data_IF_665237877949
#
_entry.id   IF_665237877949
#
_cell.length_a   1.000
_cell.length_b   1.000
_cell.length_c   1.000
_cell.angle_alpha   90.00
_cell.angle_beta   90.00
_cell.angle_gamma   90.00
#
_symmetry.space_group_name_H-M   'P 1'
#
loop_
_entity.id
_entity.type
_entity.pdbx_description
1 polymer ?
#
# COMPACT_ATOMS: atom_id res chain seq x y z
N UNK A 1 -5.44 18.29 15.95
CA UNK A 1 -6.17 17.45 15.12
C UNK A 1 -4.93 16.14 15.42
N UNK A 2 -6.04 14.96 15.34
CA UNK A 2 -5.55 13.44 15.65
C UNK A 2 -4.94 13.30 14.04
N UNK A 3 -4.11 12.46 14.56
CA UNK A 3 -2.82 12.02 13.04
C UNK A 3 -3.02 10.69 12.50
N UNK A 4 -3.38 10.63 11.27
CA UNK A 4 -4.10 9.95 10.69
C UNK A 4 -2.80 9.31 9.66
N UNK A 5 -2.75 7.68 9.64
CA UNK A 5 -1.21 7.41 9.05
C UNK A 5 -1.77 5.90 8.15
N UNK A 6 -1.54 6.16 7.14
CA UNK A 6 -2.26 5.85 5.52
C UNK A 6 -0.95 4.84 4.97
N UNK A 7 -1.31 3.62 4.65
CA UNK A 7 -0.04 3.31 3.50
C UNK A 7 -0.77 3.29 2.22
N UNK A 8 0.56 3.38 1.40
CA UNK A 8 0.39 3.68 -0.40
C UNK A 8 -0.24 2.15 -0.86
N UNK A 9 0.86 1.41 -0.93
CA UNK A 9 0.19 -0.14 -1.76
C UNK A 9 -1.11 -0.69 -1.32
N UNK A 10 -1.65 -1.24 -2.30
CA UNK A 10 -3.38 -1.94 -1.71
C UNK A 10 -4.24 -0.93 -0.61
N UNK A 11 -3.58 0.04 -0.57
CA UNK A 11 -4.52 0.88 0.59
C UNK A 11 -4.83 2.42 -0.48
N UNK A 12 -4.21 3.36 -1.71
CA UNK A 12 -4.49 4.10 -2.29
C UNK A 12 -4.18 3.91 -3.69
N UNK A 13 -3.47 2.79 -3.82
CA UNK A 13 -3.09 2.22 -5.35
C UNK A 13 -2.90 0.78 -5.06
N UNK A 14 -2.94 0.07 -6.34
CA UNK A 14 -3.32 -1.23 -6.79
C UNK A 14 -2.92 -2.08 -7.65
N UNK A 15 -2.56 -3.31 -7.86
CA UNK A 15 -2.43 -4.26 -9.21
C UNK A 15 -1.07 -3.45 -10.13
N UNK A 16 -0.20 -2.66 -9.37
CA UNK A 16 0.59 -2.27 -10.35
C UNK A 16 1.28 -3.61 -10.48
N UNK A 17 2.19 -4.66 -9.05
CA UNK A 17 2.81 -5.01 -9.75
C UNK A 17 2.41 -6.48 -10.31
N UNK A 18 1.27 -6.88 -10.46
CA UNK A 18 0.92 -8.15 -11.21
C UNK A 18 0.40 -7.66 -12.83
N UNK A 19 0.01 -6.38 -12.43
CA UNK A 19 -0.22 -5.78 -14.01
C UNK A 19 1.29 -5.76 -14.87
N UNK A 20 2.73 -5.44 -13.99
CA UNK A 20 3.78 -5.65 -14.92
C UNK A 20 4.36 -7.30 -15.01
N UNK A 21 3.75 -8.11 -14.04
CA UNK A 21 4.06 -9.32 -14.45
C UNK A 21 3.41 -9.86 -15.30
N UNK A 22 2.45 -9.39 -15.61
CA UNK A 22 1.62 -9.85 -16.80
C UNK A 22 2.04 -9.69 -18.26
N UNK A 23 2.45 -8.62 -18.26
CA UNK A 23 3.35 -7.52 -19.27
C UNK A 23 4.87 -8.54 -19.49
N UNK A 24 5.13 -8.32 -18.19
CA UNK A 24 6.57 -9.36 -18.81
C UNK A 24 6.78 -10.65 -19.22
N UNK A 25 5.82 -11.60 -18.32
CA UNK A 25 5.35 -13.04 -18.77
C UNK A 25 4.34 -13.00 -19.92
N UNK A 26 3.51 -12.20 -20.76
CA UNK A 26 3.01 -12.19 -21.66
C UNK A 26 1.43 -13.10 -21.33
N UNK A 27 0.98 -12.75 -20.10
CA UNK A 27 -0.14 -13.39 -18.87
C UNK A 27 -1.29 -12.40 -18.87
N UNK A 28 -2.14 -12.83 -18.02
CA UNK A 28 -3.01 -12.46 -17.66
C UNK A 28 -3.80 -12.52 -16.51
N UNK A 29 -2.78 -12.84 -15.36
CA UNK A 29 -2.91 -12.99 -13.85
C UNK A 29 -3.54 -11.86 -13.11
N UNK A 30 -4.62 -12.41 -11.96
CA UNK A 30 -5.24 -11.13 -11.21
C UNK A 30 -4.17 -11.65 -9.81
N UNK A 31 -4.23 -10.56 -8.74
CA UNK A 31 -3.91 -10.73 -7.71
C UNK A 31 -4.51 -11.75 -6.97
N UNK A 32 -4.97 -12.46 -6.95
CA UNK A 32 -5.77 -13.70 -5.99
C UNK A 32 -5.33 -14.75 -6.92
N UNK A 33 -4.54 -14.78 -7.83
CA UNK A 33 -3.82 -16.08 -8.59
C UNK A 33 -2.38 -16.28 -7.67
N UNK A 34 -1.82 -15.55 -6.65
CA UNK A 34 -0.92 -15.56 -6.36
C UNK A 34 -0.88 -15.92 -5.12
N UNK A 35 -0.27 -17.19 -4.49
CA UNK A 35 -0.35 -17.76 -2.96
C UNK A 35 -0.01 -17.13 -2.10
N UNK A 36 0.86 -15.97 -2.09
CA UNK A 36 1.52 -15.50 -1.38
C UNK A 36 0.94 -13.54 -0.75
N UNK A 37 1.20 -12.97 0.06
CA UNK A 37 1.42 -11.47 0.06
C UNK A 37 2.20 -10.85 -1.18
N UNK A 38 3.32 -11.84 -1.55
CA UNK A 38 4.56 -11.05 -2.84
C UNK A 38 3.58 -11.82 -4.23
N UNK A 39 3.16 -11.36 -5.03
CA UNK A 39 2.72 -11.69 -6.42
C UNK A 39 3.98 -12.04 -7.08
N UNK A 40 5.45 -11.79 -6.56
CA UNK A 40 6.40 -12.11 -7.41
C UNK A 40 6.61 -13.99 -7.44
N UNK A 41 5.73 -14.63 -6.40
CA UNK A 41 5.86 -16.34 -6.69
C UNK A 41 4.68 -16.95 -8.03
N UNK A 42 4.61 -15.66 -8.72
CA UNK A 42 3.95 -16.12 -10.24
C UNK A 42 5.02 -15.95 -11.37
N UNK A 43 6.02 -15.55 -10.63
CA UNK A 43 7.39 -15.94 -11.60
C UNK A 43 8.56 -17.20 -11.57
N UNK A 44 8.47 -17.51 -12.70
CA UNK A 44 9.11 -18.55 -12.84
C UNK A 44 10.25 -18.46 -12.21
N UNK A 45 11.13 -19.51 -11.43
CA UNK A 45 12.25 -19.31 -10.63
C UNK A 45 13.44 -19.17 -12.17
N UNK A 46 13.09 -20.01 -13.08
CA UNK A 46 14.40 -19.81 -14.63
C UNK A 46 13.97 -17.94 -15.31
N UNK A 47 13.26 -17.46 -14.92
CA UNK A 47 13.09 -16.13 -14.94
C UNK A 47 13.16 -15.04 -14.02
N UNK A 48 13.08 -15.02 -13.26
CA UNK A 48 13.37 -14.39 -11.72
C UNK A 48 14.68 -13.61 -12.16
N UNK A 49 15.96 -13.94 -12.74
CA UNK A 49 16.75 -12.55 -13.12
C UNK A 49 16.42 -11.78 -14.02
N UNK A 50 15.64 -12.39 -15.04
CA UNK A 50 15.26 -11.25 -16.58
C UNK A 50 14.40 -10.34 -15.68
N UNK A 51 13.08 -11.23 -14.65
CA UNK A 51 12.11 -10.45 -14.17
C UNK A 51 12.90 -8.84 -13.30
N UNK A 52 13.59 -9.13 -12.78
CA UNK A 52 14.53 -8.25 -12.12
C UNK A 52 15.44 -7.17 -12.67
N UNK A 53 15.57 -7.52 -13.58
CA UNK A 53 16.35 -6.80 -15.14
C UNK A 53 15.19 -5.77 -15.60
N UNK A 54 14.01 -6.62 -15.79
CA UNK A 54 12.88 -5.69 -16.63
C UNK A 54 11.82 -5.10 -15.33
N UNK A 55 12.07 -5.09 -14.11
CA UNK A 55 11.62 -4.30 -13.17
C UNK A 55 12.73 -2.82 -12.64
N UNK A 56 13.90 -2.89 -12.78
CA UNK A 56 14.72 -2.32 -13.00
C UNK A 56 14.45 -0.92 -14.35
N UNK A 57 14.16 -1.72 -14.91
CA UNK A 57 14.11 -0.37 -16.17
C UNK A 57 12.44 0.11 -16.04
N UNK A 58 11.54 -0.26 -15.22
CA UNK A 58 10.25 0.71 -15.18
C UNK A 58 10.01 0.91 -13.84
N UNK A 59 9.01 1.72 -14.33
CA UNK A 59 8.62 2.20 -13.05
C UNK A 59 6.94 1.74 -12.88
N UNK A 60 6.64 0.92 -11.64
CA UNK A 60 5.53 -0.06 -10.83
C UNK A 60 4.51 1.16 -11.14
N UNK A 61 4.73 2.29 -10.47
CA UNK A 61 3.77 2.90 -11.11
C UNK A 61 3.02 3.34 -11.58
N UNK A 62 3.73 3.56 -13.06
CA UNK A 62 3.39 3.76 -14.48
C UNK A 62 1.79 2.40 -14.50
N UNK A 63 1.94 1.27 -13.63
CA UNK A 63 0.99 0.26 -13.94
C UNK A 63 0.02 0.21 -12.80
N UNK A 64 0.02 1.30 -12.20
CA UNK A 64 -0.96 0.70 -10.99
C UNK A 64 -2.36 1.53 -11.31
N UNK A 65 -3.33 1.49 -10.75
CA UNK A 65 -4.83 1.96 -10.57
C UNK A 65 -5.27 2.43 -9.16
N UNK A 66 -5.20 4.07 -9.27
CA UNK A 66 -5.65 4.39 -8.23
C UNK A 66 -7.19 3.75 -7.46
N UNK A 67 -6.61 3.20 -6.36
CA UNK A 67 -8.28 2.86 -5.41
C UNK A 67 -9.60 3.85 -5.71
N UNK A 68 -10.04 3.32 -5.90
CA UNK A 68 -11.80 4.06 -6.24
C UNK A 68 -12.01 4.92 -4.95
N UNK A 69 -12.41 6.23 -5.09
CA UNK A 69 -12.45 7.13 -3.97
C UNK A 69 -11.60 7.70 -3.39
N UNK A 70 -10.40 7.22 -3.48
CA UNK A 70 -8.62 7.34 -2.41
C UNK A 70 -8.32 8.69 -2.22
N UNK A 71 -8.68 9.51 -3.51
CA UNK A 71 -8.05 10.87 -3.17
C UNK A 71 -9.03 11.80 -2.96
N UNK A 72 -10.42 12.00 -3.27
CA UNK A 72 -11.08 12.53 -2.89
C UNK A 72 -11.63 12.36 -1.67
N UNK A 73 -11.56 11.29 -0.60
CA UNK A 73 -11.92 10.58 0.83
C UNK A 73 -10.34 11.44 1.75
N UNK A 74 -9.63 11.31 1.00
CA UNK A 74 -8.20 11.75 1.28
C UNK A 74 -8.49 13.50 1.66
N UNK A 75 -8.78 13.52 0.63
CA UNK A 75 -8.94 15.30 0.58
C UNK A 75 -9.96 16.06 1.72
N UNK A 76 -11.09 15.22 1.72
CA UNK A 76 -11.46 15.23 3.02
C UNK A 76 -11.43 15.03 4.04
N UNK A 77 -10.77 14.01 4.26
CA UNK A 77 -10.06 13.84 5.90
C UNK A 77 -9.15 14.83 6.28
N UNK A 78 -8.37 15.54 5.13
CA UNK A 78 -7.30 16.36 5.39
C UNK A 78 -7.36 17.46 6.34
N UNK A 79 -8.75 17.63 6.06
CA UNK A 79 -9.84 19.06 6.89
C UNK A 79 -9.74 18.88 8.18
N UNK A 80 -10.24 17.96 8.78
CA UNK A 80 -10.17 16.99 9.94
C UNK A 80 -8.94 15.98 10.93
N UNK A 81 -7.95 16.08 9.93
CA UNK A 81 -6.78 15.06 10.49
C UNK A 81 -5.69 15.55 9.67
N UNK A 82 -4.79 15.60 10.75
CA UNK A 82 -2.61 14.94 10.58
C UNK A 82 -2.77 14.25 9.81
N UNK A 83 -2.86 14.22 8.03
CA UNK A 83 -2.30 12.96 7.94
C UNK A 83 -1.38 13.16 7.26
N UNK A 84 -0.59 12.01 7.28
CA UNK A 84 0.78 11.40 6.92
C UNK A 84 0.49 9.99 6.26
N UNK A 85 0.76 9.65 4.85
CA UNK A 85 1.00 8.65 4.21
C UNK A 85 2.80 8.31 4.31
N UNK A 86 2.57 6.62 4.98
CA UNK A 86 3.89 5.87 5.42
C UNK A 86 3.69 4.42 4.10
N UNK A 87 4.92 4.24 3.23
CA UNK A 87 5.23 3.76 2.44
C UNK A 87 6.91 2.85 2.84
N UNK A 88 6.73 1.40 2.64
CA UNK A 88 7.91 0.84 2.33
C UNK A 88 8.72 0.76 0.99
N UNK A 89 9.90 0.56 0.99
CA UNK A 89 10.74 1.62 -0.01
C UNK A 89 11.88 0.45 -0.14
N UNK A 90 12.41 -0.57 0.06
CA UNK A 90 13.59 -1.30 -0.14
C UNK A 90 13.52 -2.52 -0.33
N UNK A 91 14.28 -3.04 -1.31
CA UNK A 91 14.76 -4.18 -1.69
C UNK A 91 15.62 -4.48 -1.27
N UNK A 92 15.72 -5.80 -0.04
CA UNK A 92 16.23 -6.32 0.63
C UNK A 92 17.86 -6.80 0.13
N UNK A 93 17.55 -7.45 -0.50
CA UNK A 93 18.60 -8.24 -1.68
C UNK A 93 18.92 -7.56 -3.35
N UNK A 94 18.40 -6.19 -3.04
CA UNK A 94 18.67 -5.48 -4.63
C UNK A 94 18.94 -3.97 -4.08
N UNK A 95 19.31 -3.41 -3.10
CA UNK A 95 19.08 -1.82 -1.95
C UNK A 95 19.66 -1.16 -2.98
N UNK A 96 20.32 -1.73 -3.84
CA UNK A 96 20.78 -0.33 -5.31
C UNK A 96 19.38 0.16 -5.85
N UNK A 97 18.13 -0.71 -6.23
CA UNK A 97 17.21 -0.02 -6.75
C UNK A 97 15.96 0.54 -5.95
N UNK A 98 16.27 0.53 -5.03
CA UNK A 98 15.47 0.86 -3.63
C UNK A 98 15.55 2.60 -4.34
N UNK A 99 16.32 3.28 -4.37
CA UNK A 99 16.13 4.99 -4.35
C UNK A 99 15.89 5.06 -5.82
N UNK A 100 15.62 4.58 -6.74
CA UNK A 100 14.53 4.79 -8.07
C UNK A 100 13.50 4.35 -7.47
N UNK A 101 12.98 3.32 -7.37
CA UNK A 101 11.39 3.31 -6.15
C UNK A 101 10.60 4.01 -5.35
N UNK A 102 12.27 4.96 -4.72
CA UNK A 102 11.65 6.15 -3.69
C UNK A 102 10.90 6.74 -4.38
N UNK A 103 11.73 7.46 -5.45
CA UNK A 103 11.61 7.83 -6.36
C UNK A 103 10.48 8.37 -6.91
N UNK A 104 10.03 7.33 -7.61
CA UNK A 104 8.77 6.95 -7.95
C UNK A 104 7.62 6.91 -7.34
N UNK A 105 7.91 6.12 -6.34
CA UNK A 105 6.64 6.64 -5.37
C UNK A 105 6.62 7.92 -4.68
N UNK A 106 7.33 8.80 -4.65
CA UNK A 106 7.36 10.32 -4.10
C UNK A 106 6.91 11.13 -5.58
N UNK A 107 6.97 10.60 -6.18
CA UNK A 107 6.35 11.72 -7.86
C UNK A 107 5.18 11.26 -7.58
N UNK A 108 4.62 9.44 -7.72
CA UNK A 108 3.04 9.28 -7.56
C UNK A 108 2.50 9.90 -6.53
N UNK A 109 3.02 9.66 -5.66
CA UNK A 109 2.48 10.13 -3.74
C UNK A 109 1.50 11.89 -4.42
N UNK A 110 2.93 13.08 -4.75
CA UNK A 110 2.57 14.32 -5.44
C UNK A 110 2.06 14.84 -6.65
N UNK A 111 2.18 13.85 -7.61
CA UNK A 111 0.87 13.78 -8.78
C UNK A 111 -0.70 13.34 -8.27
N UNK A 112 -0.58 12.75 -7.57
CA UNK A 112 -2.40 11.96 -6.92
C UNK A 112 -2.80 12.42 -5.86
N UNK A 113 -1.78 13.05 -5.21
CA UNK A 113 -2.49 13.44 -3.51
C UNK A 113 -1.74 14.74 -2.97
N UNK A 114 -2.06 16.06 -4.30
CA UNK A 114 -1.30 17.21 -4.39
C UNK A 114 -1.90 18.17 -3.20
N UNK A 115 -2.47 17.79 -2.48
CA UNK A 115 -3.26 18.20 -1.20
C UNK A 115 -2.35 18.16 -0.33
N UNK A 116 -1.47 17.06 -0.03
CA UNK A 116 -1.00 16.76 1.14
C UNK A 116 0.32 17.46 0.89
N UNK A 117 1.03 17.84 1.86
CA UNK A 117 2.46 18.46 2.15
C UNK A 117 3.73 16.93 1.57
N UNK A 118 4.27 17.19 0.76
CA UNK A 118 5.47 16.32 0.45
C UNK A 118 6.18 15.84 1.78
N UNK A 119 6.27 17.03 2.50
CA UNK A 119 6.86 16.72 4.31
C UNK A 119 6.31 15.69 4.95
N UNK A 120 4.89 15.28 4.49
CA UNK A 120 4.35 14.08 5.08
C UNK A 120 4.31 13.19 4.73
N UNK A 121 5.02 12.92 3.66
CA UNK A 121 5.52 11.32 2.97
C UNK A 121 6.55 10.94 4.26
N UNK A 122 6.36 9.41 4.53
CA UNK A 122 7.32 8.74 5.18
C UNK A 122 7.22 7.69 4.51
N UNK A 123 8.99 7.30 4.37
CA UNK A 123 9.43 6.13 3.56
C UNK A 123 10.04 5.62 4.58
N UNK A 124 9.51 4.11 4.84
CA UNK A 124 9.73 3.25 6.29
C UNK A 124 9.17 1.80 5.90
N UNK A 125 10.18 1.44 6.51
CA UNK A 125 9.89 -0.51 6.24
C UNK A 125 9.67 -0.85 7.51
N UNK A 126 9.91 -0.64 8.67
CA UNK A 126 9.21 -0.77 10.30
C UNK A 126 8.98 0.24 10.47
N UNK A 127 7.21 0.44 10.01
CA UNK A 127 6.31 1.21 10.57
C UNK A 127 5.56 1.19 11.56
N UNK A 128 6.39 0.26 12.82
CA UNK A 128 6.23 0.00 14.11
C UNK A 128 6.33 1.42 14.60
N UNK A 129 7.93 1.78 14.62
CA UNK A 129 8.17 3.19 15.14
C UNK A 129 7.48 4.74 14.84
N UNK A 130 6.63 4.48 13.88
CA UNK A 130 5.81 5.83 13.89
C UNK A 130 4.45 5.94 14.53
N UNK A 131 3.90 6.51 16.07
CA UNK A 131 2.79 6.10 16.35
C UNK A 131 1.68 6.93 15.61
N UNK A 132 0.51 6.57 15.64
CA UNK A 132 -0.30 7.60 14.98
C UNK A 132 -1.71 7.43 16.07
N UNK A 133 -2.75 8.10 16.10
CA UNK A 133 -4.15 7.65 16.75
C UNK A 133 -4.40 7.31 15.33
N UNK A 134 -5.22 7.23 14.44
CA UNK A 134 -5.88 6.27 13.42
C UNK A 134 -4.63 5.76 12.73
N UNK A 135 -5.02 4.48 12.31
CA UNK A 135 -3.74 3.60 10.75
C UNK A 135 -5.03 3.35 10.05
N UNK A 136 -4.63 3.17 8.81
CA UNK A 136 -5.56 2.39 7.59
C UNK A 136 -3.97 1.50 6.71
N UNK A 137 -3.88 0.53 6.86
CA UNK A 137 -3.19 -0.33 6.10
C UNK A 137 -4.20 -1.74 5.16
N UNK A 138 -3.11 -2.55 4.61
CA UNK A 138 -3.31 -3.54 4.27
C UNK A 138 -3.14 -4.51 4.76
N UNK A 139 -1.88 -4.26 5.44
CA UNK A 139 -1.84 -5.75 6.64
C UNK A 139 -1.47 -5.87 7.85
N UNK A 140 -1.66 -7.01 8.26
CA UNK A 140 -2.07 -7.20 9.77
C UNK A 140 -0.66 -6.98 10.70
N UNK A 141 0.39 -7.34 9.90
CA UNK A 141 1.58 -7.24 10.29
C UNK A 141 2.48 -5.61 10.61
N UNK A 142 1.41 -5.03 9.36
CA UNK A 142 2.10 -3.58 9.56
C UNK A 142 1.27 -2.74 10.45
N UNK A 143 0.54 -3.24 11.23
CA UNK A 143 -0.69 -2.65 12.14
C UNK A 143 -0.16 -2.64 13.45
N UNK A 144 1.13 -2.82 14.10
CA UNK A 144 1.75 -3.54 15.22
C UNK A 144 2.13 -2.17 16.25
N UNK A 145 2.04 -1.12 15.35
CA UNK A 145 2.42 0.21 16.06
C UNK A 145 0.95 0.65 16.59
N UNK A 146 1.37 1.51 17.70
CA UNK A 146 0.26 2.68 18.47
C UNK A 146 -0.85 3.14 18.23
N UNK A 147 -1.68 2.46 18.17
CA UNK A 147 -2.48 3.23 17.81
C UNK A 147 -4.12 3.50 18.26
N UNK A 148 -4.79 4.26 18.70
CA UNK A 148 -6.56 4.12 19.42
C UNK A 148 -7.24 3.29 17.90
N UNK A 149 -7.03 3.51 16.78
CA UNK A 149 -8.23 2.98 15.56
C UNK A 149 -7.36 2.46 14.64
N UNK A 150 -7.56 1.16 14.38
CA UNK A 150 -6.67 0.25 13.23
C UNK A 150 -7.34 -0.31 12.05
N UNK A 151 -7.58 0.59 11.06
CA UNK A 151 -8.63 0.21 10.15
C UNK A 151 -7.58 -0.98 9.18
N UNK A 152 -8.13 -2.01 8.98
CA UNK A 152 -7.23 -3.07 8.01
C UNK A 152 -8.14 -2.79 6.64
N UNK A 153 -7.30 -2.40 5.37
CA UNK A 153 -7.98 -2.68 3.99
C UNK A 153 -8.11 -3.67 3.48
N UNK A 154 -9.31 -4.05 3.00
CA UNK A 154 -9.42 -4.86 2.37
C UNK A 154 -8.51 -5.38 1.35
N UNK A 155 -7.67 -6.20 0.83
CA UNK A 155 -6.88 -6.63 -0.88
C UNK A 155 -6.49 -7.77 -0.31
N UNK A 156 -5.84 -8.64 -1.91
CA UNK A 156 -6.21 -10.03 -2.28
C UNK A 156 -5.52 -10.67 -1.12
N UNK A 157 -4.79 -10.10 -0.45
CA UNK A 157 -3.71 -11.23 0.68
C UNK A 157 -4.48 -11.68 1.74
N UNK A 158 -5.69 -10.41 2.43
CA UNK A 158 -5.77 -10.48 3.89
C UNK A 158 -7.75 -10.66 3.14
N UNK A 159 -8.03 -10.47 2.43
CA UNK A 159 -9.57 -11.13 2.30
C UNK A 159 -10.13 -12.29 3.02
N UNK A 160 -9.08 -12.97 3.08
CA UNK A 160 -9.30 -14.77 3.29
C UNK A 160 -9.28 -14.23 5.26
N UNK A 161 -8.82 -13.51 6.00
CA UNK A 161 -8.67 -13.47 7.49
C UNK A 161 -10.49 -13.54 8.64
N UNK A 162 -10.20 -14.43 9.24
CA UNK A 162 -11.90 -14.30 9.75
C UNK A 162 -11.86 -13.49 10.39
N UNK A 163 -12.93 -12.49 10.59
CA UNK A 163 -13.54 -11.62 11.52
C UNK A 163 -13.38 -11.71 12.95
N UNK A 164 -13.43 -13.01 13.54
CA UNK A 164 -12.66 -13.12 14.71
C UNK A 164 -11.40 -12.73 15.33
N UNK A 165 -10.50 -13.31 14.29
CA UNK A 165 -9.11 -13.39 14.26
C UNK A 165 -9.24 -11.13 14.37
N UNK A 166 -9.88 -10.34 13.42
CA UNK A 166 -9.87 -8.94 13.66
C UNK A 166 -10.14 -8.61 14.85
N UNK A 167 -11.32 -9.55 15.37
CA UNK A 167 -11.54 -8.64 17.02
C UNK A 167 -10.72 -9.20 18.23
N UNK A 168 -10.02 -10.22 17.81
CA UNK A 168 -9.19 -10.57 18.73
C UNK A 168 -7.86 -9.68 18.75
N UNK A 169 -7.60 -9.23 17.32
CA UNK A 169 -5.74 -7.86 17.45
C UNK A 169 -6.82 -6.68 17.40
N UNK A 170 -8.33 -6.55 17.42
CA UNK A 170 -8.73 -4.78 17.74
C UNK A 170 -8.32 -4.24 16.69
N UNK A 171 -9.07 -5.13 15.52
CA UNK A 171 -8.71 -4.25 13.89
C UNK A 171 -10.30 -4.16 13.44
N UNK A 172 -10.38 -2.87 12.35
CA UNK A 172 -11.98 -2.74 12.03
C UNK A 172 -11.68 -3.45 10.60
N UNK A 173 -12.18 -4.01 10.31
CA UNK A 173 -12.05 -4.39 8.33
C UNK A 173 -12.86 -3.30 7.99
N UNK A 174 -12.19 -2.84 6.63
CA UNK A 174 -12.84 -1.90 5.91
C UNK A 174 -13.10 -2.24 4.35
N UNK A 175 -13.82 -1.86 3.56
CA UNK A 175 -13.66 -2.54 2.08
C UNK A 175 -13.86 -1.68 0.90
N UNK A 176 -13.31 -0.53 1.53
CA UNK A 176 -13.53 0.98 0.58
C UNK A 176 -13.27 1.95 1.15
N UNK A 177 -12.80 3.44 0.27
CA UNK A 177 -12.56 4.91 0.76
C UNK A 177 -13.94 5.14 1.18
N UNK A 178 -15.09 4.85 1.08
CA UNK A 178 -16.50 5.01 1.32
C UNK A 178 -16.64 4.86 2.62
N UNK A 179 -16.55 3.42 3.04
CA UNK A 179 -16.56 2.90 4.56
C UNK A 179 -15.65 3.68 4.88
N UNK A 180 -13.89 4.27 5.20
CA UNK A 180 -13.49 5.14 5.89
C UNK A 180 -14.03 6.33 6.16
N UNK A 181 -14.70 7.16 4.87
CA UNK A 181 -15.36 8.14 5.38
C UNK A 181 -16.42 8.39 6.08
N UNK A 182 -17.56 7.87 6.14
CA UNK A 182 -18.31 7.10 7.09
C UNK A 182 -17.77 6.81 8.41
N UNK A 183 -16.72 6.05 8.89
CA UNK A 183 -15.91 5.74 10.00
C UNK A 183 -15.73 7.12 10.61
N UNK A 184 -14.82 8.39 9.97
CA UNK A 184 -14.34 9.24 10.17
C UNK A 184 -14.77 10.33 9.95
N UNK A 185 -15.68 10.57 9.62
CA UNK A 185 -16.07 11.67 9.25
C UNK A 185 -17.91 11.44 9.94
#
# INVERSE_FOLDING_TARGET
MKRLLIDMDDVICENGFIRMINEFLGTNYKSEDANSYYVNDLIPKDKFEEWVKFFEEKNVYDYVNIVKDAPEVIEKLNEFYDIYIITAYIFRDKPEISGSQLKNKFDYLTKNLPFIDPKKFIFLSDKELVDADIRIVDSVDKLKGKAEMKLLFTAYHNKNIADDELKEKKLTRVNSWKEIEKILL
#
